data_IF_767375823309
#
_entry.id   IF_767375823309
#
_cell.length_a   1.000
_cell.length_b   1.000
_cell.length_c   1.000
_cell.angle_alpha   90.00
_cell.angle_beta   90.00
_cell.angle_gamma   90.00
#
_symmetry.space_group_name_H-M   'P 1'
#
loop_
_entity.id
_entity.type
_entity.pdbx_description
1 polymer ?
#
# COMPACT_ATOMS: atom_id res chain seq x y z
N UNK A 1 8.06 2.32 16.11
CA UNK A 1 8.73 2.46 14.74
C UNK A 1 10.25 2.59 14.97
N UNK A 2 11.22 2.41 14.74
CA UNK A 2 12.36 2.58 14.07
C UNK A 2 12.73 4.10 13.45
N UNK A 3 13.59 5.36 13.74
CA UNK A 3 13.48 5.90 13.06
C UNK A 3 13.70 6.17 11.83
N UNK A 4 14.47 5.29 11.13
CA UNK A 4 14.62 4.50 9.59
C UNK A 4 13.30 4.39 8.79
N UNK A 5 12.13 3.43 10.01
CA UNK A 5 10.86 3.44 9.19
C UNK A 5 9.92 4.17 9.33
N UNK A 6 10.46 5.31 10.40
CA UNK A 6 9.46 6.78 9.98
C UNK A 6 9.95 7.52 9.17
N UNK A 7 11.11 7.79 8.76
CA UNK A 7 11.81 8.71 7.46
C UNK A 7 11.19 7.67 6.72
N UNK A 8 10.58 6.23 6.10
CA UNK A 8 10.54 5.76 5.13
C UNK A 8 8.94 5.80 4.71
N UNK A 9 8.44 6.33 6.08
CA UNK A 9 6.84 6.32 5.99
C UNK A 9 6.42 7.67 5.31
N UNK A 10 7.52 9.07 5.65
CA UNK A 10 7.06 10.28 5.24
C UNK A 10 7.81 10.29 4.26
N UNK A 11 8.89 9.67 3.46
CA UNK A 11 9.24 9.93 2.24
C UNK A 11 8.37 9.03 1.17
N UNK A 12 7.39 7.76 1.77
CA UNK A 12 6.16 8.01 1.09
C UNK A 12 5.24 8.69 0.78
N UNK A 13 5.18 9.63 1.69
CA UNK A 13 3.85 10.46 1.52
C UNK A 13 3.41 10.39 2.76
N UNK A 14 3.24 9.53 3.59
CA UNK A 14 2.31 9.79 4.85
C UNK A 14 3.13 10.89 5.77
N UNK A 15 1.62 11.31 6.45
CA UNK A 15 1.56 12.66 6.97
C UNK A 15 2.52 12.26 8.10
N UNK A 16 3.30 13.68 8.39
CA UNK A 16 4.82 13.59 9.33
C UNK A 16 4.34 13.11 10.74
N UNK A 17 3.12 13.87 11.42
CA UNK A 17 3.05 13.55 12.80
C UNK A 17 2.16 11.80 12.65
N UNK A 18 1.29 11.60 12.20
CA UNK A 18 0.78 9.58 12.20
C UNK A 18 2.00 9.20 11.80
N UNK A 19 3.04 9.42 10.55
CA UNK A 19 4.61 8.86 10.76
C UNK A 19 5.25 8.31 12.15
N UNK A 20 5.04 9.60 12.72
CA UNK A 20 5.77 9.93 13.96
C UNK A 20 5.31 8.90 14.88
N UNK A 21 3.90 9.09 15.23
CA UNK A 21 3.11 8.21 16.23
C UNK A 21 3.02 6.80 15.69
N UNK A 22 3.90 6.12 14.40
CA UNK A 22 3.21 4.74 13.73
C UNK A 22 4.24 3.69 15.33
N UNK A 23 3.05 3.06 14.96
CA UNK A 23 3.31 1.39 15.89
C UNK A 23 3.63 0.64 15.11
N UNK A 24 4.41 -0.72 15.12
CA UNK A 24 4.41 -2.17 14.82
C UNK A 24 3.00 -2.58 15.37
N UNK A 25 2.49 -3.55 14.52
CA UNK A 25 1.41 -4.16 14.62
C UNK A 25 1.95 -5.45 13.80
N UNK A 26 1.36 -7.03 14.51
CA UNK A 26 0.78 -7.90 13.64
C UNK A 26 -0.90 -8.07 12.95
N UNK A 27 -0.51 -7.94 11.68
CA UNK A 27 -1.99 -8.20 10.93
C UNK A 27 -2.73 -9.22 11.17
N UNK A 28 -4.01 -9.59 11.35
CA UNK A 28 -5.18 -10.34 11.15
C UNK A 28 -6.38 -9.96 10.38
N UNK A 29 -6.64 -10.91 9.53
CA UNK A 29 -7.52 -10.76 8.71
C UNK A 29 -8.97 -12.36 8.96
N UNK A 30 -10.37 -11.38 9.46
CA UNK A 30 -11.13 -12.59 9.47
C UNK A 30 -12.21 -12.20 8.89
N UNK A 31 -12.73 -13.75 7.67
CA UNK A 31 -13.40 -13.78 7.00
C UNK A 31 -14.69 -13.71 7.30
N UNK A 32 -15.85 -13.54 6.17
CA UNK A 32 -17.12 -13.52 6.79
C UNK A 32 -17.94 -14.78 7.85
N UNK A 33 -17.41 -16.03 7.67
CA UNK A 33 -17.26 -16.91 8.36
C UNK A 33 -16.98 -17.19 9.69
N UNK A 34 -16.25 -15.97 9.87
CA UNK A 34 -15.96 -16.00 11.08
C UNK A 34 -14.28 -16.35 11.20
N UNK A 35 -13.60 -17.01 10.31
CA UNK A 35 -12.29 -17.87 10.42
C UNK A 35 -11.41 -16.46 10.32
N UNK A 36 -10.15 -16.79 11.02
CA UNK A 36 -9.00 -15.69 11.30
C UNK A 36 -8.10 -15.98 11.19
N UNK A 37 -7.20 -15.57 9.61
CA UNK A 37 -5.74 -15.86 9.38
C UNK A 37 -4.78 -14.63 9.89
N UNK A 38 -3.89 -15.14 10.24
CA UNK A 38 -2.67 -13.95 10.83
C UNK A 38 -2.00 -13.35 9.12
N UNK A 39 -1.87 -12.62 9.09
CA UNK A 39 -0.73 -11.82 7.94
C UNK A 39 0.60 -11.10 8.59
N UNK A 40 1.21 -10.90 7.62
CA UNK A 40 2.25 -10.04 7.75
C UNK A 40 2.54 -8.64 9.02
N UNK A 41 3.59 -7.97 8.82
CA UNK A 41 3.85 -7.25 9.63
C UNK A 41 3.56 -5.87 8.95
N UNK A 42 2.85 -4.91 10.12
CA UNK A 42 2.32 -3.16 8.93
C UNK A 42 2.94 -1.96 10.65
N UNK A 43 3.30 -1.22 10.35
CA UNK A 43 3.14 0.48 10.55
C UNK A 43 1.61 0.62 10.89
N UNK A 44 1.05 0.71 11.92
CA UNK A 44 -0.42 1.77 12.30
C UNK A 44 0.42 2.96 12.36
N UNK A 45 -0.30 4.08 11.30
CA UNK A 45 -0.23 5.68 11.30
C UNK A 45 -1.23 6.10 11.13
N UNK A 46 -1.70 6.47 12.21
CA UNK A 46 -3.00 7.28 12.17
C UNK A 46 -4.56 5.99 12.39
N UNK A 47 -5.13 6.03 11.30
CA UNK A 47 -6.09 4.99 10.83
C UNK A 47 -5.79 4.16 10.02
N UNK A 48 -4.96 4.12 9.34
CA UNK A 48 -4.28 3.30 8.10
C UNK A 48 -2.89 2.43 8.37
N UNK A 49 -2.99 1.73 7.82
CA UNK A 49 -1.59 0.52 7.76
C UNK A 49 -0.71 0.37 6.89
N UNK A 50 0.33 0.66 6.85
CA UNK A 50 1.55 0.51 6.07
C UNK A 50 2.65 -0.66 5.83
N UNK A 51 2.44 -1.73 4.97
CA UNK A 51 3.23 -3.23 5.23
C UNK A 51 4.36 -2.52 5.67
N UNK A 52 5.26 -3.48 6.43
CA UNK A 52 6.51 -3.22 7.07
C UNK A 52 6.98 -4.81 7.25
N UNK A 53 8.48 -5.50 6.72
CA UNK A 53 9.09 -6.38 7.55
C UNK A 53 9.44 -6.05 8.96
N UNK A 54 9.35 -7.34 9.79
CA UNK A 54 9.72 -7.27 10.86
C UNK A 54 10.90 -8.48 11.03
N UNK A 55 11.51 -8.28 11.53
CA UNK A 55 12.94 -9.18 11.96
C UNK A 55 13.31 -9.17 13.24
N UNK A 56 12.62 -10.97 13.83
CA UNK A 56 12.29 -10.96 15.23
C UNK A 56 13.45 -11.64 16.06
N UNK A 57 14.86 -11.35 15.17
CA UNK A 57 16.01 -11.84 16.00
C UNK A 57 16.91 -10.58 16.29
N UNK A 58 16.56 -9.53 15.44
CA UNK A 58 17.60 -7.83 15.48
C UNK A 58 16.66 -7.32 15.78
N UNK A 59 14.90 -7.38 16.03
CA UNK A 59 13.90 -6.36 16.13
C UNK A 59 13.93 -5.07 14.72
N UNK A 60 14.78 -5.27 13.99
CA UNK A 60 14.56 -4.18 12.75
C UNK A 60 13.38 -4.41 12.40
N UNK A 61 12.72 -3.17 11.78
CA UNK A 61 11.92 -2.79 11.27
C UNK A 61 11.57 -1.96 9.94
N UNK A 62 11.44 -2.78 8.57
CA UNK A 62 11.66 -2.41 7.17
C UNK A 62 9.98 -1.69 7.17
N UNK A 63 9.71 -0.48 6.76
CA UNK A 63 8.90 -0.26 5.82
C UNK A 63 8.87 -0.20 4.29
N UNK A 64 7.66 -1.23 4.25
CA UNK A 64 7.77 -1.36 2.56
C UNK A 64 7.36 -0.10 1.85
N UNK A 65 8.03 0.49 0.50
CA UNK A 65 8.18 1.23 -0.17
C UNK A 65 8.01 1.16 -1.53
N UNK A 66 7.00 1.45 -2.52
CA UNK A 66 7.47 1.32 -4.25
C UNK A 66 7.99 2.66 -4.88
N UNK A 67 9.01 2.20 -5.20
CA UNK A 67 9.68 3.38 -6.12
C UNK A 67 8.77 3.05 -7.45
N UNK A 68 9.02 4.83 -7.75
CA UNK A 68 8.50 5.11 -9.16
C UNK A 68 8.74 6.23 -9.71
N UNK A 69 8.75 6.66 -11.03
CA UNK A 69 8.96 7.63 -12.06
C UNK A 69 8.14 8.72 -11.95
N UNK A 70 7.89 9.65 -11.09
CA UNK A 70 6.49 10.69 -11.05
C UNK A 70 6.31 11.62 -12.47
N UNK A 71 5.17 11.86 -12.47
CA UNK A 71 4.89 13.00 -13.70
C UNK A 71 5.97 14.04 -13.78
N UNK A 72 6.88 14.70 -13.12
CA UNK A 72 7.79 15.36 -13.63
C UNK A 72 9.16 14.99 -13.72
N UNK A 73 9.42 13.48 -13.53
CA UNK A 73 10.57 13.14 -14.17
C UNK A 73 11.58 12.31 -13.15
N UNK A 74 11.34 12.85 -11.67
CA UNK A 74 12.03 12.29 -10.31
C UNK A 74 11.20 11.19 -9.81
N UNK A 75 12.40 10.01 -9.45
CA UNK A 75 12.00 9.17 -8.83
C UNK A 75 12.06 9.54 -7.73
N UNK A 76 10.34 8.69 -7.16
CA UNK A 76 9.77 8.88 -5.77
C UNK A 76 9.65 7.65 -5.39
N UNK A 77 9.18 7.62 -3.99
CA UNK A 77 8.81 6.49 -3.09
C UNK A 77 7.68 6.73 -2.67
N UNK A 78 6.39 5.51 -2.26
CA UNK A 78 5.04 5.89 -1.94
C UNK A 78 5.14 4.44 -1.03
N UNK A 79 4.61 4.96 0.49
CA UNK A 79 4.52 3.60 1.34
C UNK A 79 3.35 2.71 0.71
N UNK A 80 3.60 1.78 0.91
CA UNK A 80 2.78 0.42 0.61
C UNK A 80 1.47 0.75 1.72
N UNK A 81 0.30 0.92 1.49
CA UNK A 81 -0.83 0.97 2.34
C UNK A 81 -1.41 -0.66 2.13
N UNK A 82 -1.81 -1.12 3.01
CA UNK A 82 -2.83 -1.83 3.22
C UNK A 82 -4.04 -1.64 3.18
N UNK A 83 -4.90 -2.06 1.89
CA UNK A 83 -5.96 -1.51 1.12
C UNK A 83 -6.50 -2.69 -0.10
N UNK A 84 -7.07 -2.02 -0.55
CA UNK A 84 -7.57 -2.78 -1.98
C UNK A 84 -9.34 -3.21 -1.76
N UNK A 85 -10.06 -3.78 -2.05
CA UNK A 85 -11.06 -4.38 -1.71
C UNK A 85 -11.42 -5.62 -0.26
N UNK A 86 -10.21 -6.43 -0.96
CA UNK A 86 -9.80 -7.08 0.68
C UNK A 86 -9.24 -6.93 1.97
N UNK A 87 -9.03 -5.15 1.75
CA UNK A 87 -8.25 -4.84 3.17
C UNK A 87 -7.02 -5.26 3.24
N UNK A 88 -6.32 -6.09 2.33
CA UNK A 88 -4.93 -6.62 3.09
C UNK A 88 -3.65 -6.61 1.65
N UNK A 89 -4.37 -5.88 0.19
CA UNK A 89 -3.72 -6.11 -0.63
C UNK A 89 -2.46 -4.66 -0.30
N UNK A 90 -1.82 -4.22 -0.99
CA UNK A 90 -0.84 -3.53 -0.79
C UNK A 90 -0.63 -2.23 -1.83
N UNK A 91 -1.39 -1.03 -1.50
CA UNK A 91 -1.65 -0.08 -2.72
C UNK A 91 -0.90 0.94 -2.00
N UNK A 92 -0.71 2.15 -3.27
CA UNK A 92 0.06 3.29 -3.16
C UNK A 92 -1.05 4.26 -3.35
N UNK A 93 -0.52 5.54 -2.77
CA UNK A 93 -1.23 6.52 -3.74
C UNK A 93 -0.12 7.45 -4.36
N UNK A 94 -0.37 7.43 -5.50
CA UNK A 94 0.29 8.82 -6.35
C UNK A 94 -0.48 9.94 -6.72
N UNK A 95 -0.51 11.20 -7.07
CA UNK A 95 -1.07 12.61 -7.08
C UNK A 95 -2.63 12.16 -6.80
N UNK A 96 -3.29 11.59 -5.70
CA UNK A 96 -4.67 11.48 -5.70
C UNK A 96 -5.22 10.55 -5.94
N UNK A 97 -4.40 9.35 -7.00
CA UNK A 97 -5.29 8.18 -7.26
C UNK A 97 -4.57 7.14 -6.49
N UNK A 98 -5.01 6.05 -6.14
CA UNK A 98 -4.73 4.58 -5.97
C UNK A 98 -4.19 3.89 -6.10
N UNK A 99 -3.20 3.19 -6.59
CA UNK A 99 -2.97 1.93 -7.78
C UNK A 99 -2.26 0.59 -6.82
N UNK A 100 -2.48 -0.66 -7.15
CA UNK A 100 -1.76 -1.67 -6.95
C UNK A 100 -0.64 -1.76 -6.72
N UNK A 101 0.06 -1.76 -5.65
CA UNK A 101 1.86 -1.57 -5.89
C UNK A 101 2.99 -2.37 -6.35
N UNK A 102 2.55 -3.25 -6.97
CA UNK A 102 2.88 -4.28 -7.64
C UNK A 102 3.04 -3.18 -9.55
N UNK A 103 2.00 -3.18 -9.54
CA UNK A 103 1.69 -2.25 -10.47
C UNK A 103 2.31 -0.96 -11.02
N UNK A 104 2.37 0.01 -9.78
CA UNK A 104 2.78 1.46 -9.87
C UNK A 104 4.54 0.95 -9.72
N UNK A 105 5.04 -0.35 -9.04
CA UNK A 105 6.34 -0.47 -9.23
C UNK A 105 7.20 -0.27 -10.10
N UNK A 106 7.95 0.42 -10.43
CA UNK A 106 8.94 1.00 -11.61
C UNK A 106 8.38 1.60 -12.59
N UNK A 107 6.70 2.14 -12.97
CA UNK A 107 5.97 2.59 -13.66
C UNK A 107 6.63 4.25 -14.05
N UNK A 108 7.06 4.39 -14.40
CA UNK A 108 6.95 5.92 -15.26
C UNK A 108 5.93 7.06 -15.75
N UNK A 109 4.74 7.89 -15.18
CA UNK A 109 4.19 8.48 -14.57
C UNK A 109 4.18 9.77 -15.77
N UNK A 110 5.64 9.89 -15.92
CA UNK A 110 6.15 11.03 -17.25
C UNK A 110 5.90 10.38 -18.60
N UNK A 111 6.71 9.42 -18.78
CA UNK A 111 6.45 8.70 -20.41
C UNK A 111 5.03 7.89 -20.39
N UNK A 112 4.48 7.34 -19.59
CA UNK A 112 3.20 6.96 -19.39
C UNK A 112 2.23 7.23 -18.45
N UNK A 113 1.53 8.53 -18.42
CA UNK A 113 0.57 8.83 -17.51
C UNK A 113 -0.61 8.10 -17.40
N UNK A 114 -1.19 6.85 -17.66
CA UNK A 114 -1.82 6.30 -17.62
C UNK A 114 -1.70 4.89 -17.01
N UNK A 115 -2.10 4.42 -15.98
CA UNK A 115 -2.07 3.40 -15.12
C UNK A 115 -3.53 3.34 -14.28
N UNK A 116 -3.90 1.77 -14.71
CA UNK A 116 -5.19 1.55 -13.98
C UNK A 116 -5.67 1.61 -12.56
N UNK A 117 -6.09 2.19 -11.68
CA UNK A 117 -6.49 2.01 -10.48
C UNK A 117 -6.59 1.13 -9.78
N UNK A 118 -6.23 1.03 -8.74
CA UNK A 118 -7.23 -0.42 -7.49
C UNK A 118 -8.44 -0.65 -7.70
N UNK A 119 -9.11 -1.65 -7.71
CA UNK A 119 -10.68 -1.64 -7.49
C UNK A 119 -10.79 -1.50 -6.31
N UNK A 120 -11.61 -0.54 -6.15
CA UNK A 120 -12.26 0.20 -4.80
C UNK A 120 -13.38 -1.15 -4.15
N UNK A 121 -13.77 -1.38 -4.99
CA UNK A 121 -15.01 -2.42 -4.72
C UNK A 121 -14.83 -3.73 -5.57
N UNK A 122 -15.87 -4.61 -4.63
CA UNK A 122 -15.88 -5.64 -5.83
C UNK A 122 -16.75 -5.56 -7.24
N UNK A 123 -16.92 -5.69 -8.66
CA UNK A 123 -17.14 -5.21 -9.52
C UNK A 123 -18.63 -5.97 -9.25
N UNK A 124 -19.45 -4.95 -9.91
CA UNK A 124 -21.36 -5.43 -10.25
C UNK A 124 -21.70 -5.82 -11.20
N UNK A 125 -22.20 -6.32 -12.06
CA UNK A 125 -22.32 -7.41 -12.65
C UNK A 125 -21.28 -7.59 -13.67
N UNK A 126 -20.42 -8.59 -13.25
CA UNK A 126 -19.01 -8.87 -13.63
C UNK A 126 -19.67 -9.73 -15.28
N UNK A 127 -20.06 -10.20 -14.78
CA UNK A 127 -20.45 -10.88 -16.43
C UNK A 127 -20.96 -10.53 -17.59
N UNK A 128 -21.49 -9.34 -17.58
CA UNK A 128 -21.96 -8.27 -18.16
C UNK A 128 -21.24 -7.44 -19.08
N UNK A 129 -19.79 -6.87 -18.01
CA UNK A 129 -18.61 -6.69 -18.41
C UNK A 129 -17.73 -7.66 -19.10
N UNK A 130 -18.13 -8.48 -18.90
CA UNK A 130 -16.78 -9.44 -20.26
C UNK A 130 -17.37 -10.04 -20.77
N UNK A 131 -18.52 -9.85 -21.05
CA UNK A 131 -19.46 -10.28 -22.32
C UNK A 131 -19.38 -8.98 -23.41
N UNK A 132 -19.53 -7.83 -22.37
CA UNK A 132 -19.25 -6.51 -23.37
C UNK A 132 -17.74 -6.36 -24.12
N UNK A 133 -16.97 -7.07 -23.66
CA UNK A 133 -15.32 -7.32 -23.75
C UNK A 133 -14.96 -8.16 -25.11
N UNK A 134 -15.91 -9.23 -25.32
CA UNK A 134 -15.92 -10.37 -26.23
C UNK A 134 -16.02 -9.91 -27.80
#
# INVERSE_FOLDING_TARGET
ASADAKNALIAGGVDTADANAATLVKMSYTDKNGKTIEGGYALKAGDKYYAADYDEATGAIKAKTTSYTAADGTTKTAANQLGGVDGKTEVVTIDGKTYNASKAAGHDFKAQPELAEAAAKTTENPLQKIDAAL
#
